data_IF_893674297459
#
_entry.id   IF_893674297459
#
_cell.length_a   1.000
_cell.length_b   1.000
_cell.length_c   1.000
_cell.angle_alpha   90.00
_cell.angle_beta   90.00
_cell.angle_gamma   90.00
#
_symmetry.space_group_name_H-M   'P 1'
#
loop_
_entity.id
_entity.type
_entity.pdbx_description
1 polymer ?
2 water ?
#
# COMPACT_ATOMS: atom_id res chain seq x y z
N UNK A 2 16.91 26.76 -1.25
CA UNK A 2 15.46 26.57 -1.35
C UNK A 2 15.18 25.14 -1.78
N UNK A 3 14.37 24.44 -0.99
CA UNK A 3 14.03 23.07 -1.28
C UNK A 3 12.53 22.82 -1.38
N UNK A 4 12.18 21.80 -2.15
CA UNK A 4 10.78 21.44 -2.31
C UNK A 4 10.68 19.93 -2.14
N UNK A 5 10.06 19.51 -1.04
CA UNK A 5 9.92 18.11 -0.73
C UNK A 5 8.60 17.55 -1.25
N UNK A 6 8.72 16.47 -2.03
CA UNK A 6 7.59 15.78 -2.65
C UNK A 6 7.21 14.48 -1.97
N UNK A 7 5.92 14.15 -2.08
CA UNK A 7 5.40 12.89 -1.55
C UNK A 7 5.17 12.07 -2.82
N UNK A 8 5.12 10.75 -2.72
CA UNK A 8 4.94 9.93 -3.92
C UNK A 8 3.49 9.59 -4.22
N UNK A 9 2.86 8.78 -3.38
CA UNK A 9 1.48 8.44 -3.64
C UNK A 9 0.62 9.66 -3.41
N UNK A 10 -0.34 9.86 -4.32
CA UNK A 10 -1.25 10.99 -4.24
C UNK A 10 -0.69 12.20 -4.95
N UNK A 11 0.54 12.07 -5.47
CA UNK A 11 1.22 13.16 -6.16
C UNK A 11 1.70 12.76 -7.56
N UNK A 12 2.62 11.80 -7.58
CA UNK A 12 3.22 11.29 -8.81
C UNK A 12 2.57 9.98 -9.23
N UNK A 13 2.34 9.11 -8.25
CA UNK A 13 1.75 7.80 -8.50
C UNK A 13 0.53 7.57 -7.60
N UNK A 14 -0.32 6.62 -7.96
CA UNK A 14 -1.47 6.33 -7.12
C UNK A 14 -1.28 4.97 -6.48
N UNK A 15 -2.18 4.58 -5.59
CA UNK A 15 -2.08 3.30 -4.90
C UNK A 15 -2.95 2.21 -5.50
N UNK A 16 -3.67 2.55 -6.57
CA UNK A 16 -4.58 1.62 -7.25
C UNK A 16 -4.01 0.24 -7.51
N UNK A 17 -2.80 0.19 -8.07
CA UNK A 17 -2.15 -1.08 -8.39
C UNK A 17 -2.08 -1.98 -7.16
N UNK A 18 -1.95 -1.38 -5.98
CA UNK A 18 -1.89 -2.16 -4.75
C UNK A 18 -3.19 -2.94 -4.63
N UNK A 19 -4.31 -2.25 -4.78
CA UNK A 19 -5.63 -2.89 -4.70
C UNK A 19 -5.77 -3.95 -5.80
N UNK A 20 -5.13 -3.68 -6.95
CA UNK A 20 -5.14 -4.60 -8.08
C UNK A 20 -4.41 -5.88 -7.64
N UNK A 21 -3.14 -5.73 -7.29
CA UNK A 21 -2.38 -6.89 -6.87
C UNK A 21 -3.11 -7.59 -5.73
N UNK A 22 -3.66 -6.82 -4.80
CA UNK A 22 -4.39 -7.42 -3.70
C UNK A 22 -5.50 -8.34 -4.26
N UNK A 23 -6.22 -7.86 -5.28
CA UNK A 23 -7.28 -8.64 -5.91
C UNK A 23 -6.72 -9.89 -6.59
N UNK A 24 -5.67 -9.71 -7.39
CA UNK A 24 -5.03 -10.82 -8.09
C UNK A 24 -4.52 -11.87 -7.10
N UNK A 25 -4.13 -11.43 -5.92
CA UNK A 25 -3.62 -12.37 -4.93
C UNK A 25 -4.72 -13.33 -4.53
N UNK A 26 -5.83 -12.78 -4.05
CA UNK A 26 -6.97 -13.57 -3.63
C UNK A 26 -7.38 -14.52 -4.76
N UNK A 27 -7.47 -13.98 -5.97
CA UNK A 27 -7.86 -14.77 -7.13
C UNK A 27 -6.86 -15.91 -7.45
N UNK A 28 -5.56 -15.64 -7.40
CA UNK A 28 -4.59 -16.70 -7.68
C UNK A 28 -4.63 -17.77 -6.61
N UNK A 29 -4.92 -17.38 -5.38
CA UNK A 29 -5.00 -18.32 -4.28
C UNK A 29 -6.28 -19.13 -4.38
N UNK A 30 -7.15 -18.76 -5.32
CA UNK A 30 -8.41 -19.45 -5.45
C UNK A 30 -8.55 -20.38 -6.65
N UNK A 32 -5.69 -21.04 -9.00
CA UNK A 32 -4.50 -21.80 -9.40
C UNK A 32 -4.41 -23.18 -8.78
N UNK A 33 -4.01 -24.14 -9.61
CA UNK A 33 -3.89 -25.52 -9.17
C UNK A 33 -2.66 -25.67 -8.27
N UNK A 34 -2.01 -24.56 -7.97
CA UNK A 34 -0.83 -24.54 -7.08
C UNK A 34 -1.30 -24.40 -5.64
N UNK A 35 -2.57 -24.00 -5.49
CA UNK A 35 -3.21 -23.80 -4.20
C UNK A 35 -4.57 -24.49 -4.15
N UNK A 36 -5.67 -23.73 -4.21
CA UNK A 36 -6.97 -24.39 -4.20
C UNK A 36 -7.34 -24.96 -5.58
N UNK A 37 -7.19 -24.16 -6.63
CA UNK A 37 -7.53 -24.64 -7.95
C UNK A 37 -9.00 -24.96 -8.03
N UNK A 38 -9.83 -24.03 -7.62
CA UNK A 38 -11.29 -24.18 -7.61
C UNK A 38 -11.84 -24.41 -9.02
N UNK A 39 -11.57 -23.47 -9.93
CA UNK A 39 -12.04 -23.57 -11.30
C UNK A 39 -10.96 -23.13 -12.30
N UNK A 40 -11.28 -23.10 -13.60
CA UNK A 40 -10.32 -22.70 -14.62
C UNK A 40 -10.08 -21.21 -14.49
N UNK A 41 -9.05 -20.73 -15.17
CA UNK A 41 -8.72 -19.34 -15.07
C UNK A 41 -7.76 -18.96 -16.18
N UNK A 42 -7.70 -17.66 -16.48
CA UNK A 42 -6.83 -17.19 -17.53
C UNK A 42 -5.37 -17.36 -17.12
N UNK A 43 -4.49 -17.45 -18.11
CA UNK A 43 -3.07 -17.60 -17.85
C UNK A 43 -2.54 -16.32 -17.23
N UNK A 44 -2.01 -16.41 -16.01
CA UNK A 44 -1.49 -15.26 -15.29
C UNK A 44 -0.50 -14.46 -16.11
N UNK A 45 0.36 -15.17 -16.84
CA UNK A 45 1.38 -14.53 -17.63
C UNK A 45 0.85 -13.79 -18.86
N UNK A 46 -0.47 -13.81 -19.08
CA UNK A 46 -1.02 -13.10 -20.23
C UNK A 46 -2.11 -12.09 -19.83
N UNK A 47 -2.20 -11.79 -18.55
CA UNK A 47 -3.19 -10.82 -18.03
C UNK A 47 -3.06 -9.44 -18.69
N UNK A 48 -4.19 -8.75 -18.83
CA UNK A 48 -4.22 -7.40 -19.41
C UNK A 48 -4.77 -6.43 -18.37
N UNK A 49 -4.69 -5.14 -18.66
CA UNK A 49 -5.18 -4.14 -17.71
C UNK A 49 -6.68 -4.29 -17.50
N UNK A 50 -7.34 -4.94 -18.45
CA UNK A 50 -8.79 -5.18 -18.38
C UNK A 50 -9.09 -6.43 -17.56
N UNK A 51 -8.31 -7.50 -17.77
CA UNK A 51 -8.50 -8.75 -17.01
C UNK A 51 -8.41 -8.42 -15.52
N UNK A 52 -7.30 -7.80 -15.15
CA UNK A 52 -7.02 -7.41 -13.77
C UNK A 52 -8.16 -6.58 -13.22
N UNK A 53 -8.71 -5.70 -14.04
CA UNK A 53 -9.79 -4.84 -13.61
C UNK A 53 -11.04 -5.66 -13.38
N UNK A 54 -11.26 -6.63 -14.24
CA UNK A 54 -12.43 -7.47 -14.08
C UNK A 54 -12.29 -8.27 -12.80
N UNK A 55 -11.12 -8.87 -12.61
CA UNK A 55 -10.85 -9.68 -11.44
C UNK A 55 -11.11 -8.87 -10.16
N UNK A 56 -10.51 -7.70 -10.09
CA UNK A 56 -10.66 -6.78 -8.96
C UNK A 56 -12.12 -6.48 -8.71
N UNK A 57 -12.83 -6.24 -9.80
CA UNK A 57 -14.24 -5.94 -9.73
C UNK A 57 -15.02 -7.11 -9.11
N UNK A 58 -14.72 -8.32 -9.56
CA UNK A 58 -15.40 -9.50 -9.03
C UNK A 58 -15.07 -9.75 -7.56
N UNK A 59 -13.78 -9.78 -7.24
CA UNK A 59 -13.32 -10.03 -5.88
C UNK A 59 -13.87 -9.01 -4.88
N UNK A 60 -13.65 -7.72 -5.13
CA UNK A 60 -14.11 -6.68 -4.22
C UNK A 60 -15.53 -6.12 -4.44
N UNK A 61 -16.21 -6.60 -5.47
CA UNK A 61 -17.58 -6.15 -5.77
C UNK A 61 -17.67 -4.64 -5.97
N UNK A 62 -17.04 -4.14 -7.03
CA UNK A 62 -17.05 -2.72 -7.32
C UNK A 62 -16.33 -1.96 -6.23
N UNK A 63 -15.41 -2.63 -5.54
CA UNK A 63 -14.64 -1.98 -4.48
C UNK A 63 -15.42 -1.73 -3.21
N UNK A 64 -16.64 -2.27 -3.14
CA UNK A 64 -17.48 -2.12 -1.96
C UNK A 64 -16.78 -2.78 -0.77
N UNK A 65 -16.25 -3.99 -0.97
CA UNK A 65 -15.53 -4.75 0.06
C UNK A 65 -14.25 -3.99 0.41
N UNK A 66 -13.60 -3.48 -0.62
CA UNK A 66 -12.35 -2.73 -0.48
C UNK A 66 -12.50 -1.43 0.32
N UNK A 67 -13.64 -0.76 0.17
CA UNK A 67 -13.89 0.48 0.89
C UNK A 67 -14.41 0.25 2.31
N UNK A 68 -15.05 -0.90 2.53
CA UNK A 68 -15.58 -1.23 3.85
C UNK A 68 -14.41 -1.51 4.79
N UNK A 69 -13.40 -2.22 4.29
CA UNK A 69 -12.22 -2.56 5.09
C UNK A 69 -11.49 -1.29 5.50
N UNK A 70 -11.59 -0.26 4.67
CA UNK A 70 -10.94 1.01 4.98
C UNK A 70 -11.67 1.67 6.15
N UNK A 71 -12.98 1.82 6.02
CA UNK A 71 -13.76 2.44 7.08
C UNK A 71 -13.67 1.71 8.43
N UNK A 72 -13.19 0.47 8.42
CA UNK A 72 -13.08 -0.31 9.66
C UNK A 72 -11.68 -0.28 10.26
N UNK A 73 -10.73 0.33 9.56
CA UNK A 73 -9.37 0.42 10.06
C UNK A 73 -8.37 -0.50 9.38
N UNK A 74 -8.78 -1.18 8.32
CA UNK A 74 -7.88 -2.09 7.60
C UNK A 74 -7.37 -1.45 6.33
N UNK A 75 -6.25 -0.74 6.45
CA UNK A 75 -5.66 -0.06 5.31
C UNK A 75 -4.42 -0.74 4.76
N UNK A 76 -4.04 -1.87 5.35
CA UNK A 76 -2.90 -2.62 4.87
C UNK A 76 -3.42 -3.59 3.81
N UNK A 77 -2.80 -3.61 2.62
CA UNK A 77 -3.25 -4.50 1.56
C UNK A 77 -3.08 -5.96 1.94
N UNK A 78 -1.98 -6.28 2.63
CA UNK A 78 -1.72 -7.65 3.06
C UNK A 78 -2.90 -8.12 3.90
N UNK A 79 -3.25 -7.33 4.92
CA UNK A 79 -4.36 -7.70 5.79
C UNK A 79 -5.68 -7.83 5.01
N UNK A 81 -6.38 -8.45 1.69
CA UNK A 81 -6.45 -9.62 0.83
C UNK A 81 -6.53 -10.88 1.67
N UNK A 82 -5.90 -10.89 2.85
CA UNK A 82 -5.95 -12.05 3.71
C UNK A 82 -7.37 -12.32 4.22
N UNK A 83 -8.01 -11.28 4.78
CA UNK A 83 -9.37 -11.43 5.31
C UNK A 83 -10.36 -11.85 4.23
N UNK A 84 -10.25 -11.22 3.07
CA UNK A 84 -11.14 -11.53 1.94
C UNK A 84 -10.95 -12.99 1.49
N UNK A 85 -9.71 -13.47 1.50
CA UNK A 85 -9.46 -14.83 1.07
C UNK A 85 -9.87 -15.85 2.12
N UNK A 86 -9.85 -15.44 3.39
CA UNK A 86 -10.23 -16.35 4.48
C UNK A 86 -11.75 -16.62 4.47
N UNK A 87 -12.52 -15.58 4.16
CA UNK A 87 -13.97 -15.68 4.10
C UNK A 87 -14.39 -16.71 3.07
N UNK A 88 -13.67 -16.75 1.95
CA UNK A 88 -13.97 -17.71 0.91
C UNK A 88 -13.43 -19.07 1.27
N UNK A 89 -12.32 -19.10 1.99
CA UNK A 89 -11.73 -20.36 2.39
C UNK A 89 -12.68 -21.04 3.36
N UNK A 90 -13.08 -20.30 4.39
CA UNK A 90 -14.00 -20.81 5.39
C UNK A 90 -15.29 -21.29 4.71
N UNK A 91 -15.69 -20.58 3.65
CA UNK A 91 -16.90 -20.91 2.90
C UNK A 91 -16.80 -22.24 2.16
N UNK A 92 -15.62 -22.53 1.62
CA UNK A 92 -15.36 -23.76 0.90
C UNK A 92 -15.17 -24.90 1.92
N UNK A 93 -14.60 -24.59 3.08
CA UNK A 93 -14.38 -25.60 4.11
C UNK A 93 -15.64 -26.09 4.79
N UNK A 94 -16.72 -25.31 4.69
CA UNK A 94 -17.98 -25.69 5.30
C UNK A 94 -18.75 -26.64 4.39
N UNK A 95 -18.13 -27.04 3.28
CA UNK A 95 -18.75 -27.94 2.33
C UNK A 95 -18.15 -29.35 2.47
N UNK A 96 -17.08 -29.48 3.25
CA UNK A 96 -16.44 -30.78 3.47
C UNK A 96 -16.90 -31.34 4.81
N UNK A 97 -16.59 -32.62 5.05
CA UNK A 97 -16.97 -33.28 6.30
C UNK A 97 -16.10 -32.72 7.42
N UNK A 98 -16.55 -32.84 8.66
CA UNK A 98 -15.77 -32.33 9.76
C UNK A 98 -14.38 -32.97 9.77
N UNK A 99 -14.31 -34.23 9.35
CA UNK A 99 -13.04 -34.93 9.31
C UNK A 99 -12.07 -34.29 8.32
N UNK A 100 -12.56 -33.99 7.13
CA UNK A 100 -11.73 -33.36 6.11
C UNK A 100 -11.25 -32.00 6.59
N UNK A 101 -12.11 -31.32 7.35
CA UNK A 101 -11.77 -30.00 7.89
C UNK A 101 -10.60 -30.08 8.83
N UNK A 102 -10.74 -30.89 9.88
CA UNK A 102 -9.69 -31.04 10.87
C UNK A 102 -8.37 -31.41 10.21
N UNK A 103 -8.45 -32.05 9.04
CA UNK A 103 -7.26 -32.45 8.32
C UNK A 103 -6.51 -31.21 7.85
N UNK A 104 -7.18 -30.40 7.05
CA UNK A 104 -6.59 -29.17 6.52
C UNK A 104 -6.23 -28.21 7.66
N UNK A 106 -5.38 -29.07 10.86
CA UNK A 106 -4.40 -29.56 11.83
C UNK A 106 -3.28 -30.45 11.30
N UNK A 107 -3.24 -30.68 10.00
CA UNK A 107 -2.21 -31.52 9.40
C UNK A 107 -0.85 -30.81 9.53
N UNK A 108 0.19 -31.60 9.78
CA UNK A 108 1.55 -31.09 9.96
C UNK A 108 2.12 -30.47 8.67
N UNK A 109 1.54 -30.78 7.52
CA UNK A 109 2.05 -30.21 6.28
C UNK A 109 1.67 -28.75 6.16
N UNK A 110 2.47 -27.96 5.41
CA UNK A 110 2.20 -26.54 5.22
C UNK A 110 0.85 -26.28 4.54
N UNK A 111 0.15 -25.23 4.99
CA UNK A 111 -1.15 -24.86 4.44
C UNK A 111 -1.14 -24.72 2.94
N UNK A 112 -0.03 -24.26 2.40
CA UNK A 112 0.09 -24.11 0.97
C UNK A 112 -0.19 -25.44 0.28
N UNK A 113 0.36 -26.52 0.81
CA UNK A 113 0.17 -27.84 0.22
C UNK A 113 -1.16 -28.44 0.67
N UNK A 114 -1.63 -28.07 1.86
CA UNK A 114 -2.89 -28.59 2.37
C UNK A 114 -4.06 -27.98 1.60
N UNK A 115 -3.83 -26.84 0.96
CA UNK A 115 -4.88 -26.21 0.18
C UNK A 115 -5.14 -27.05 -1.06
N UNK A 116 -4.09 -27.69 -1.57
CA UNK A 116 -4.19 -28.52 -2.76
C UNK A 116 -5.00 -29.82 -2.59
N UNK A 117 -5.48 -30.07 -1.38
CA UNK A 117 -6.24 -31.28 -1.11
C UNK A 117 -7.66 -31.02 -0.65
N UNK A 118 -8.27 -29.95 -1.14
CA UNK A 118 -9.62 -29.62 -0.73
C UNK A 118 -10.63 -29.76 -1.86
N UNK A 119 -10.24 -29.30 -3.04
CA UNK A 119 -11.10 -29.34 -4.23
C UNK A 119 -11.51 -30.77 -4.61
N UNK A 120 -10.65 -31.75 -4.34
CA UNK A 120 -10.94 -33.13 -4.69
C UNK A 120 -12.03 -33.75 -3.81
N UNK A 121 -12.29 -33.12 -2.66
CA UNK A 121 -13.29 -33.62 -1.71
C UNK A 121 -14.62 -32.87 -1.77
N UNK A 122 -14.78 -32.05 -2.81
CA UNK A 122 -15.99 -31.27 -3.01
C UNK A 122 -17.04 -32.13 -3.72
N UNK A 123 -18.12 -32.43 -3.00
CA UNK A 123 -19.20 -33.25 -3.54
C UNK A 123 -19.81 -32.63 -4.78
N UNK A 124 -20.29 -31.40 -4.63
CA UNK A 124 -20.91 -30.69 -5.74
C UNK A 124 -19.98 -29.60 -6.22
N UNK A 125 -20.35 -28.95 -7.31
CA UNK A 125 -19.54 -27.87 -7.82
C UNK A 125 -19.70 -26.73 -6.81
N UNK A 126 -18.59 -26.16 -6.35
CA UNK A 126 -18.67 -25.06 -5.39
C UNK A 126 -18.89 -23.72 -6.12
N UNK A 127 -19.76 -22.87 -5.60
CA UNK A 127 -20.01 -21.57 -6.23
C UNK A 127 -19.38 -20.47 -5.36
N UNK A 128 -18.53 -19.64 -5.95
CA UNK A 128 -17.81 -18.59 -5.26
C UNK A 128 -18.53 -17.70 -4.23
N UNK A 129 -19.62 -17.07 -4.66
CA UNK A 129 -20.38 -16.15 -3.80
C UNK A 129 -19.46 -15.04 -3.29
N UNK A 130 -19.00 -14.20 -4.22
CA UNK A 130 -18.09 -13.11 -3.91
C UNK A 130 -18.71 -11.95 -3.13
N UNK A 131 -19.83 -12.20 -2.49
CA UNK A 131 -20.49 -11.17 -1.71
C UNK A 131 -20.33 -11.52 -0.22
N UNK A 132 -19.99 -12.77 0.05
CA UNK A 132 -19.83 -13.26 1.42
C UNK A 132 -18.96 -12.37 2.31
N UNK A 133 -17.73 -12.04 1.88
CA UNK A 133 -16.86 -11.20 2.70
C UNK A 133 -17.53 -9.89 3.12
N UNK A 134 -18.27 -9.29 2.20
CA UNK A 134 -18.97 -8.04 2.48
C UNK A 134 -20.10 -8.27 3.49
N UNK A 135 -20.75 -9.42 3.36
CA UNK A 135 -21.85 -9.77 4.26
C UNK A 135 -21.26 -10.36 5.55
N UNK A 136 -19.94 -10.27 5.65
CA UNK A 136 -19.23 -10.77 6.82
C UNK A 136 -18.95 -9.56 7.73
N UNK A 137 -18.53 -8.46 7.12
CA UNK A 137 -18.19 -7.24 7.85
C UNK A 137 -19.41 -6.48 8.38
N UNK A 138 -20.59 -6.87 7.90
CA UNK A 138 -21.86 -6.25 8.31
C UNK A 138 -21.84 -5.75 9.74
N UNK A 139 -21.53 -6.64 10.67
CA UNK A 139 -21.48 -6.26 12.09
C UNK A 139 -20.11 -6.59 12.67
N UNK A 140 -19.16 -5.69 12.46
CA UNK A 140 -17.79 -5.87 12.96
C UNK A 140 -17.30 -4.52 13.51
N UNK A 141 -16.81 -4.52 14.74
CA UNK A 141 -16.32 -3.29 15.36
C UNK A 141 -15.04 -2.79 14.69
N UNK A 142 -14.96 -1.48 14.50
CA UNK A 142 -13.80 -0.87 13.87
C UNK A 142 -12.53 -1.23 14.64
N UNK A 143 -11.44 -1.49 13.91
CA UNK A 143 -10.18 -1.82 14.55
C UNK A 143 -9.58 -3.12 14.05
N UNK A 144 -8.38 -3.03 13.47
CA UNK A 144 -7.71 -4.20 12.92
C UNK A 144 -7.81 -5.41 13.86
N UNK A 145 -7.35 -5.23 15.10
CA UNK A 145 -7.39 -6.29 16.10
C UNK A 145 -8.78 -6.92 16.20
N UNK A 146 -9.81 -6.06 16.20
CA UNK A 146 -11.21 -6.47 16.29
C UNK A 146 -11.65 -7.23 15.04
N UNK A 147 -11.16 -6.80 13.88
CA UNK A 147 -11.50 -7.45 12.62
C UNK A 147 -10.97 -8.88 12.62
N UNK A 148 -9.75 -9.06 13.10
CA UNK A 148 -9.14 -10.39 13.16
C UNK A 148 -9.88 -11.29 14.14
N UNK A 149 -10.44 -10.70 15.19
CA UNK A 149 -11.17 -11.46 16.19
C UNK A 149 -12.49 -11.97 15.59
N UNK A 150 -13.16 -11.13 14.81
CA UNK A 150 -14.41 -11.52 14.17
C UNK A 150 -14.15 -12.67 13.20
N UNK A 151 -13.07 -12.53 12.43
CA UNK A 151 -12.68 -13.55 11.46
C UNK A 151 -12.44 -14.89 12.12
N UNK A 152 -11.87 -14.86 13.33
CA UNK A 152 -11.57 -16.08 14.07
C UNK A 152 -12.82 -16.74 14.66
N UNK A 153 -13.70 -15.92 15.21
CA UNK A 153 -14.96 -16.38 15.79
C UNK A 153 -15.82 -16.99 14.70
N UNK A 154 -15.79 -16.37 13.52
CA UNK A 154 -16.57 -16.82 12.38
C UNK A 154 -16.11 -18.20 11.95
N UNK A 155 -14.80 -18.41 11.91
CA UNK A 155 -14.24 -19.69 11.51
C UNK A 155 -14.60 -20.80 12.49
N UNK A 156 -14.55 -20.50 13.79
CA UNK A 156 -14.88 -21.51 14.82
C UNK A 156 -16.35 -21.91 14.79
N UNK A 157 -17.24 -20.92 14.70
CA UNK A 157 -18.68 -21.18 14.66
C UNK A 157 -19.11 -21.85 13.34
N UNK A 158 -18.54 -21.41 12.23
CA UNK A 158 -18.86 -21.97 10.92
C UNK A 158 -18.28 -23.37 10.72
N UNK A 159 -17.00 -23.54 11.06
CA UNK A 159 -16.35 -24.81 10.90
C UNK A 159 -16.54 -25.74 12.09
N UNK A 160 -17.31 -25.28 13.08
CA UNK A 160 -17.59 -26.05 14.29
C UNK A 160 -16.33 -26.57 14.96
N UNK A 161 -15.33 -25.71 15.06
CA UNK A 161 -14.07 -26.07 15.69
C UNK A 161 -13.77 -25.03 16.78
N UNK A 162 -12.64 -25.18 17.46
CA UNK A 162 -12.29 -24.25 18.53
C UNK A 162 -10.95 -23.54 18.36
N UNK A 163 -10.06 -24.16 17.58
CA UNK A 163 -8.74 -23.58 17.33
C UNK A 163 -8.87 -22.31 16.46
N UNK A 164 -8.80 -22.46 15.15
CA UNK A 164 -8.92 -21.32 14.23
C UNK A 164 -7.70 -20.38 14.30
N UNK A 165 -6.57 -20.88 14.80
CA UNK A 165 -5.34 -20.07 14.90
C UNK A 165 -4.62 -20.02 13.56
N UNK A 166 -5.13 -20.78 12.60
CA UNK A 166 -4.57 -20.83 11.26
C UNK A 166 -4.85 -19.49 10.58
N UNK A 167 -5.93 -18.84 11.00
CA UNK A 167 -6.36 -17.55 10.46
C UNK A 167 -5.78 -16.37 11.23
N UNK A 168 -4.87 -16.67 12.16
CA UNK A 168 -4.25 -15.63 12.97
C UNK A 168 -3.41 -14.67 12.13
N UNK A 169 -3.29 -13.44 12.62
CA UNK A 169 -2.51 -12.43 11.96
C UNK A 169 -1.05 -12.88 11.90
N UNK A 170 -0.36 -12.56 10.80
CA UNK A 170 1.03 -12.95 10.64
C UNK A 170 1.19 -14.48 10.77
N UNK A 171 0.09 -15.21 10.57
CA UNK A 171 0.14 -16.66 10.67
C UNK A 171 0.75 -17.31 9.44
N UNK A 172 0.77 -18.63 9.41
CA UNK A 172 1.33 -19.33 8.27
C UNK A 172 0.55 -18.98 7.00
N UNK A 173 -0.78 -18.95 7.10
CA UNK A 173 -1.62 -18.62 5.95
C UNK A 173 -1.39 -17.16 5.57
N UNK A 174 -1.27 -16.30 6.58
CA UNK A 174 -1.05 -14.87 6.35
C UNK A 174 0.27 -14.64 5.63
N UNK A 175 1.26 -15.44 5.99
CA UNK A 175 2.59 -15.36 5.40
C UNK A 175 2.53 -15.81 3.93
N UNK A 176 1.74 -16.83 3.66
CA UNK A 176 1.58 -17.33 2.30
C UNK A 176 0.99 -16.26 1.42
N UNK A 177 -0.20 -15.78 1.79
CA UNK A 177 -0.91 -14.76 1.03
C UNK A 177 -0.05 -13.52 0.83
N UNK A 178 0.74 -13.20 1.85
CA UNK A 178 1.56 -12.02 1.75
C UNK A 178 2.74 -12.25 0.81
N UNK A 179 3.24 -13.48 0.72
CA UNK A 179 4.36 -13.76 -0.18
C UNK A 179 3.88 -13.73 -1.63
N UNK A 180 2.65 -14.19 -1.83
CA UNK A 180 2.06 -14.23 -3.17
C UNK A 180 1.88 -12.81 -3.67
N UNK A 181 1.49 -11.92 -2.78
CA UNK A 181 1.28 -10.53 -3.17
C UNK A 181 2.59 -9.83 -3.53
N UNK A 182 3.61 -10.08 -2.71
CA UNK A 182 4.92 -9.48 -2.92
C UNK A 182 5.55 -9.90 -4.24
N UNK A 183 5.37 -11.16 -4.62
CA UNK A 183 5.94 -11.62 -5.88
C UNK A 183 5.16 -10.96 -7.01
N UNK A 184 3.85 -10.89 -6.84
CA UNK A 184 2.98 -10.25 -7.81
C UNK A 184 3.46 -8.81 -8.03
N UNK A 185 3.69 -8.10 -6.93
CA UNK A 185 4.12 -6.72 -6.98
C UNK A 185 5.58 -6.48 -7.38
N UNK A 186 6.52 -6.95 -6.57
CA UNK A 186 7.94 -6.75 -6.86
C UNK A 186 8.42 -7.57 -8.05
N UNK A 187 7.75 -8.68 -8.31
CA UNK A 187 8.18 -9.55 -9.39
C UNK A 187 9.14 -10.57 -8.80
N UNK A 188 9.32 -11.70 -9.48
CA UNK A 188 10.20 -12.76 -9.00
C UNK A 188 11.60 -12.31 -8.59
N UNK A 189 12.27 -11.59 -9.49
CA UNK A 189 13.63 -11.11 -9.25
C UNK A 189 13.79 -10.27 -7.98
N UNK A 190 13.04 -9.17 -7.93
CA UNK A 190 13.05 -8.25 -6.79
C UNK A 190 12.49 -8.93 -5.52
N UNK A 191 11.62 -9.91 -5.72
CA UNK A 191 11.05 -10.64 -4.60
C UNK A 191 12.18 -11.30 -3.82
N UNK A 192 12.98 -12.11 -4.51
CA UNK A 192 14.09 -12.84 -3.90
C UNK A 192 15.07 -11.88 -3.20
N UNK A 193 15.41 -10.78 -3.85
CA UNK A 193 16.35 -9.83 -3.26
C UNK A 193 15.80 -9.03 -2.08
N UNK A 194 14.52 -8.71 -2.10
CA UNK A 194 13.90 -7.93 -1.04
C UNK A 194 13.39 -8.81 0.09
N UNK A 195 12.65 -9.85 -0.27
CA UNK A 195 12.09 -10.77 0.71
C UNK A 195 13.09 -11.83 1.18
N UNK A 196 14.15 -12.04 0.41
CA UNK A 196 15.17 -13.03 0.78
C UNK A 196 14.58 -14.43 0.78
N UNK A 197 13.70 -14.68 -0.19
CA UNK A 197 13.03 -15.95 -0.36
C UNK A 197 13.08 -16.30 -1.84
N UNK A 198 12.99 -17.59 -2.13
CA UNK A 198 13.00 -18.12 -3.49
C UNK A 198 11.64 -17.88 -4.11
N UNK A 199 11.64 -17.43 -5.37
CA UNK A 199 10.42 -17.14 -6.10
C UNK A 199 9.64 -18.38 -6.43
N UNK A 200 8.32 -18.26 -6.37
CA UNK A 200 7.44 -19.36 -6.67
C UNK A 200 7.29 -19.53 -8.17
N UNK A 201 7.21 -18.41 -8.90
CA UNK A 201 7.03 -18.45 -10.35
C UNK A 201 8.26 -17.92 -11.10
N UNK A 202 8.14 -17.84 -12.43
CA UNK A 202 9.20 -17.33 -13.28
C UNK A 202 8.58 -16.48 -14.36
N UNK A 203 7.30 -16.16 -14.20
CA UNK A 203 6.59 -15.34 -15.19
C UNK A 203 6.10 -14.00 -14.62
N UNK A 204 6.24 -13.82 -13.30
CA UNK A 204 5.80 -12.57 -12.68
C UNK A 204 6.88 -11.47 -12.78
N UNK A 205 6.61 -10.50 -13.66
CA UNK A 205 7.54 -9.41 -13.90
C UNK A 205 7.48 -8.29 -12.86
N UNK A 206 6.35 -8.17 -12.18
CA UNK A 206 6.21 -7.16 -11.16
C UNK A 206 5.49 -5.89 -11.59
N UNK A 207 4.27 -5.72 -11.09
CA UNK A 207 3.47 -4.56 -11.41
C UNK A 207 4.05 -3.29 -10.82
N UNK A 208 5.25 -3.39 -10.26
CA UNK A 208 5.90 -2.22 -9.70
C UNK A 208 6.37 -1.42 -10.91
N UNK A 209 6.58 -2.12 -12.01
CA UNK A 209 7.02 -1.51 -13.26
C UNK A 209 5.84 -0.98 -14.08
N UNK A 210 4.62 -1.30 -13.68
CA UNK A 210 3.45 -0.82 -14.41
C UNK A 210 2.58 -0.04 -13.45
N UNK A 211 3.22 0.83 -12.67
CA UNK A 211 2.55 1.65 -11.68
C UNK A 211 1.63 2.67 -12.38
N UNK A 212 0.49 2.95 -11.75
CA UNK A 212 -0.49 3.89 -12.26
C UNK A 212 0.01 5.34 -12.10
N UNK A 213 0.21 6.01 -13.22
CA UNK A 213 0.69 7.38 -13.17
C UNK A 213 -0.46 8.35 -12.93
N UNK A 214 -0.18 9.43 -12.21
CA UNK A 214 -1.21 10.43 -11.93
C UNK A 214 -1.12 11.54 -12.98
N UNK A 215 0.11 11.87 -13.36
CA UNK A 215 0.36 12.90 -14.37
C UNK A 215 1.37 12.42 -15.41
N UNK A 216 1.11 12.67 -16.71
CA UNK A 216 2.02 12.25 -17.78
C UNK A 216 3.45 12.57 -17.42
N UNK A 217 4.30 11.55 -17.38
CA UNK A 217 5.70 11.72 -17.01
C UNK A 217 6.44 12.76 -17.85
N UNK A 218 6.24 12.72 -19.16
CA UNK A 218 6.89 13.66 -20.06
C UNK A 218 6.57 15.11 -19.67
N UNK A 219 5.40 15.33 -19.07
CA UNK A 219 4.98 16.66 -18.63
C UNK A 219 5.64 17.03 -17.29
N UNK A 220 5.78 16.06 -16.38
CA UNK A 220 6.40 16.34 -15.08
C UNK A 220 7.92 16.43 -15.23
N UNK A 221 8.48 15.77 -16.23
CA UNK A 221 9.92 15.83 -16.43
C UNK A 221 10.35 17.24 -16.81
N UNK A 222 9.42 18.02 -17.37
CA UNK A 222 9.69 19.41 -17.75
C UNK A 222 9.51 20.31 -16.54
N UNK A 223 8.52 19.97 -15.72
CA UNK A 223 8.22 20.74 -14.51
C UNK A 223 9.37 20.59 -13.52
N UNK A 224 9.84 19.37 -13.32
CA UNK A 224 10.94 19.12 -12.40
C UNK A 224 12.21 19.80 -12.88
N UNK A 225 12.45 19.71 -14.19
CA UNK A 225 13.61 20.32 -14.82
C UNK A 225 13.62 21.83 -14.62
N UNK A 226 12.49 22.50 -14.88
CA UNK A 226 12.42 23.94 -14.70
C UNK A 226 12.55 24.27 -13.21
N UNK A 227 11.98 23.42 -12.37
CA UNK A 227 12.05 23.63 -10.92
C UNK A 227 13.51 23.74 -10.51
N UNK A 228 14.34 22.88 -11.08
CA UNK A 228 15.77 22.92 -10.78
C UNK A 228 16.35 24.16 -11.43
N UNK A 229 15.84 24.49 -12.62
CA UNK A 229 16.32 25.67 -13.32
C UNK A 229 16.11 26.96 -12.55
N UNK A 230 15.14 26.95 -11.64
CA UNK A 230 14.82 28.11 -10.82
C UNK A 230 15.55 28.06 -9.49
N UNK A 231 16.64 27.31 -9.45
CA UNK A 231 17.44 27.19 -8.24
C UNK A 231 16.81 26.33 -7.15
N UNK A 232 15.90 25.44 -7.51
CA UNK A 232 15.27 24.58 -6.51
C UNK A 232 15.92 23.22 -6.35
N UNK A 233 16.06 22.81 -5.10
CA UNK A 233 16.63 21.50 -4.78
C UNK A 233 15.42 20.60 -4.51
N UNK A 234 15.37 19.44 -5.14
CA UNK A 234 14.25 18.52 -4.96
C UNK A 234 14.47 17.44 -3.89
N UNK A 235 13.38 16.96 -3.29
CA UNK A 235 13.47 15.94 -2.26
C UNK A 235 12.23 15.04 -2.21
N UNK A 236 12.39 13.82 -1.67
CA UNK A 236 11.29 12.87 -1.55
C UNK A 236 11.11 12.24 -0.15
N UNK A 237 9.87 12.28 0.35
CA UNK A 237 9.50 11.67 1.63
C UNK A 237 8.22 10.88 1.40
N UNK A 238 8.30 9.54 1.45
CA UNK A 238 7.11 8.71 1.23
C UNK A 238 6.97 7.60 2.27
N UNK A 239 5.80 6.98 2.29
CA UNK A 239 5.53 5.89 3.21
C UNK A 239 5.91 4.56 2.57
N UNK A 240 6.27 4.62 1.30
CA UNK A 240 6.69 3.45 0.54
C UNK A 240 8.11 3.03 0.93
N UNK A 241 8.39 1.72 0.92
CA UNK A 241 9.75 1.30 1.27
C UNK A 241 10.71 1.68 0.13
N UNK A 242 11.99 1.46 0.36
CA UNK A 242 13.04 1.79 -0.62
C UNK A 242 12.79 1.36 -2.05
N UNK A 243 12.60 0.07 -2.25
CA UNK A 243 12.40 -0.46 -3.59
C UNK A 243 11.14 0.05 -4.29
N UNK A 244 10.05 0.10 -3.54
CA UNK A 244 8.78 0.56 -4.09
C UNK A 244 8.81 2.03 -4.51
N UNK A 245 9.89 2.71 -4.13
CA UNK A 245 10.10 4.12 -4.46
C UNK A 245 11.11 4.24 -5.60
N UNK A 246 12.31 3.71 -5.39
CA UNK A 246 13.36 3.78 -6.39
C UNK A 246 13.00 3.12 -7.74
N UNK A 247 12.69 1.82 -7.72
CA UNK A 247 12.35 1.09 -8.93
C UNK A 247 11.33 1.79 -9.82
N UNK A 248 10.18 2.19 -9.24
CA UNK A 248 9.17 2.88 -10.05
C UNK A 248 9.72 4.16 -10.69
N UNK A 249 10.27 5.04 -9.86
CA UNK A 249 10.83 6.29 -10.36
C UNK A 249 11.94 6.07 -11.37
N UNK A 250 12.71 5.02 -11.14
CA UNK A 250 13.81 4.64 -12.02
C UNK A 250 13.25 4.29 -13.40
N UNK A 251 12.36 3.29 -13.43
CA UNK A 251 11.73 2.83 -14.67
C UNK A 251 11.03 3.97 -15.42
N UNK A 252 10.48 4.93 -14.68
CA UNK A 252 9.77 6.04 -15.28
C UNK A 252 10.64 7.19 -15.79
N UNK A 253 11.86 7.26 -15.28
CA UNK A 253 12.78 8.33 -15.70
C UNK A 253 12.66 9.58 -14.84
N UNK A 254 12.21 9.43 -13.61
CA UNK A 254 12.07 10.58 -12.72
C UNK A 254 13.22 10.65 -11.73
N UNK A 255 13.78 9.47 -11.42
CA UNK A 255 14.87 9.38 -10.47
C UNK A 255 16.00 10.38 -10.70
N UNK A 256 16.42 10.58 -11.96
CA UNK A 256 17.50 11.53 -12.25
C UNK A 256 17.29 12.96 -11.71
N UNK A 257 16.06 13.28 -11.32
CA UNK A 257 15.73 14.61 -10.78
C UNK A 257 15.73 14.63 -9.26
N UNK A 258 16.13 13.52 -8.65
CA UNK A 258 16.17 13.42 -7.20
C UNK A 258 17.48 12.78 -6.75
N UNK A 259 18.25 13.49 -5.93
CA UNK A 259 19.50 12.95 -5.41
C UNK A 259 19.19 11.83 -4.43
N UNK A 260 19.90 10.72 -4.55
CA UNK A 260 19.66 9.59 -3.67
C UNK A 260 19.76 9.92 -2.18
N UNK A 261 20.54 10.93 -1.81
CA UNK A 261 20.69 11.29 -0.41
C UNK A 261 19.52 12.10 0.14
N UNK A 262 18.62 12.50 -0.75
CA UNK A 262 17.48 13.29 -0.36
C UNK A 262 16.16 12.58 -0.63
N UNK A 263 16.18 11.26 -0.52
CA UNK A 263 14.98 10.47 -0.71
C UNK A 263 14.76 9.65 0.56
N UNK A 264 13.81 10.11 1.37
CA UNK A 264 13.49 9.43 2.63
C UNK A 264 12.30 8.49 2.39
N UNK A 265 12.42 7.25 2.87
CA UNK A 265 11.36 6.26 2.69
C UNK A 265 11.00 5.58 3.99
N UNK A 266 10.06 4.63 3.90
CA UNK A 266 9.59 3.87 5.06
C UNK A 266 10.70 2.99 5.60
N UNK A 267 11.70 2.72 4.78
CA UNK A 267 12.81 1.89 5.21
C UNK A 267 13.63 2.73 6.19
N UNK A 268 13.83 4.00 5.89
CA UNK A 268 14.60 4.84 6.80
C UNK A 268 13.93 4.96 8.16
N UNK A 269 12.62 5.24 8.18
CA UNK A 269 11.92 5.36 9.45
C UNK A 269 12.04 4.05 10.21
N UNK A 270 12.03 2.95 9.47
CA UNK A 270 12.15 1.62 10.05
C UNK A 270 13.53 1.44 10.64
N UNK A 271 14.54 1.91 9.92
CA UNK A 271 15.90 1.79 10.39
C UNK A 271 16.07 2.68 11.61
N UNK A 272 15.65 3.93 11.49
CA UNK A 272 15.76 4.90 12.58
C UNK A 272 15.11 4.43 13.88
N UNK A 273 14.00 3.69 13.77
CA UNK A 273 13.31 3.21 14.96
C UNK A 273 14.08 2.10 15.66
N UNK A 274 14.82 1.31 14.89
CA UNK A 274 15.61 0.23 15.46
C UNK A 274 16.81 0.76 16.23
N UNK A 276 16.79 3.83 17.66
CA UNK A 276 16.19 4.57 18.77
C UNK A 276 14.77 4.08 18.97
N UNK A 277 14.61 2.85 19.48
CA UNK A 277 13.27 2.28 19.71
C UNK A 277 12.35 3.13 20.60
N UNK A 278 12.85 3.63 21.72
CA UNK A 278 12.04 4.44 22.60
C UNK A 278 11.77 5.82 22.02
N UNK A 279 12.00 5.97 20.71
CA UNK A 279 11.76 7.24 20.02
C UNK A 279 10.38 7.16 19.40
N UNK A 280 9.53 6.34 20.01
CA UNK A 280 8.16 6.15 19.57
C UNK A 280 8.16 5.91 18.07
N UNK A 281 6.98 6.00 17.43
CA UNK A 281 6.94 5.78 15.98
C UNK A 281 7.42 7.02 15.25
N UNK A 282 8.17 6.80 14.17
CA UNK A 282 8.71 7.87 13.36
C UNK A 282 7.98 7.88 12.02
N UNK A 283 6.72 7.44 12.05
CA UNK A 283 5.89 7.38 10.86
C UNK A 283 5.61 8.72 10.22
N UNK A 284 4.94 8.72 9.07
CA UNK A 284 4.65 9.96 8.33
C UNK A 284 4.09 11.15 9.10
N UNK A 285 3.33 10.92 10.19
CA UNK A 285 2.85 12.14 10.88
C UNK A 285 4.08 12.87 11.42
N UNK A 286 5.06 12.09 11.87
CA UNK A 286 6.30 12.64 12.42
C UNK A 286 7.14 13.14 11.23
N UNK A 287 7.58 14.41 11.28
CA UNK A 287 8.38 15.06 10.23
C UNK A 287 9.78 14.47 9.98
N UNK A 288 10.12 13.39 10.68
CA UNK A 288 11.43 12.77 10.52
C UNK A 288 11.89 12.54 9.09
N UNK A 289 11.05 11.88 8.30
CA UNK A 289 11.39 11.57 6.91
C UNK A 289 11.54 12.84 6.09
N UNK A 290 10.71 13.84 6.37
CA UNK A 290 10.81 15.09 5.64
C UNK A 290 12.11 15.78 6.02
N UNK A 291 12.50 15.64 7.29
CA UNK A 291 13.73 16.25 7.79
C UNK A 291 14.96 15.56 7.19
N UNK A 292 14.84 14.26 6.96
CA UNK A 292 15.92 13.47 6.38
C UNK A 292 16.07 13.81 4.90
N UNK A 293 14.95 14.08 4.26
CA UNK A 293 14.93 14.41 2.84
C UNK A 293 15.42 15.82 2.60
N UNK A 294 15.45 16.61 3.66
CA UNK A 294 15.88 17.99 3.56
C UNK A 294 17.37 18.19 3.83
N UNK A 295 17.86 17.71 4.96
CA UNK A 295 19.26 17.88 5.30
C UNK A 295 20.19 16.77 4.76
N UNK A 296 19.65 15.58 4.55
CA UNK A 296 20.48 14.50 4.06
C UNK A 296 20.04 13.22 4.71
N UNK A 297 20.14 12.10 4.00
CA UNK A 297 19.71 10.84 4.56
C UNK A 297 20.86 9.95 5.02
N UNK A 298 21.44 10.30 6.16
CA UNK A 298 22.53 9.53 6.72
C UNK A 298 22.25 9.14 8.17
N UNK A 299 22.38 7.83 8.44
CA UNK A 299 22.16 7.25 9.77
C UNK A 299 22.67 8.11 10.91
N UNK A 300 23.87 8.67 10.72
CA UNK A 300 24.53 9.48 11.72
C UNK A 300 23.85 10.78 12.06
N UNK A 301 22.79 11.12 11.35
CA UNK A 301 22.10 12.39 11.61
C UNK A 301 20.68 12.16 12.07
N UNK A 302 20.26 10.90 12.06
CA UNK A 302 18.91 10.55 12.46
C UNK A 302 18.47 11.12 13.79
N UNK A 303 19.28 10.91 14.82
CA UNK A 303 18.95 11.41 16.15
C UNK A 303 18.58 12.88 16.16
N UNK A 304 19.28 13.65 15.34
CA UNK A 304 19.00 15.08 15.29
C UNK A 304 17.69 15.34 14.57
N UNK A 305 17.34 14.47 13.64
CA UNK A 305 16.10 14.61 12.89
C UNK A 305 14.90 14.31 13.78
N UNK A 306 15.17 13.62 14.89
CA UNK A 306 14.14 13.22 15.85
C UNK A 306 13.94 14.25 16.96
N UNK A 307 15.04 14.82 17.44
CA UNK A 307 15.03 15.80 18.52
C UNK A 307 14.81 17.25 18.11
N UNK A 308 15.19 17.59 16.87
CA UNK A 308 15.03 18.95 16.35
C UNK A 308 14.03 18.97 15.21
N UNK A 309 12.77 19.25 15.55
CA UNK A 309 11.70 19.29 14.55
C UNK A 309 10.86 20.58 14.59
N UNK A 310 10.72 21.17 15.76
CA UNK A 310 9.90 22.37 15.89
C UNK A 310 10.47 23.63 15.24
N UNK A 311 9.79 24.07 14.17
CA UNK A 311 10.15 25.28 13.43
C UNK A 311 11.65 25.40 13.15
N UNK A 312 12.21 24.43 12.44
CA UNK A 312 13.63 24.46 12.15
C UNK A 312 13.95 25.04 10.78
N UNK A 313 12.91 25.50 10.06
CA UNK A 313 13.11 26.06 8.73
C UNK A 313 12.20 27.26 8.49
N UNK A 314 12.63 28.16 7.61
CA UNK A 314 11.81 29.32 7.28
C UNK A 314 10.77 28.94 6.26
N UNK A 315 9.64 29.63 6.34
CA UNK A 315 8.50 29.41 5.46
C UNK A 315 8.82 29.51 3.96
N UNK A 316 9.82 30.30 3.59
CA UNK A 316 10.17 30.46 2.18
C UNK A 316 11.29 29.58 1.67
N UNK A 317 11.82 28.73 2.54
CA UNK A 317 12.94 27.89 2.13
C UNK A 317 12.59 26.43 1.85
N UNK A 318 11.42 26.02 2.32
CA UNK A 318 10.96 24.65 2.11
C UNK A 318 9.47 24.61 1.79
N UNK A 319 9.15 23.90 0.70
CA UNK A 319 7.78 23.73 0.22
C UNK A 319 7.48 22.23 0.14
N UNK A 320 6.57 21.77 0.99
CA UNK A 320 6.19 20.38 1.00
C UNK A 320 4.96 20.21 0.10
N UNK A 321 5.08 19.30 -0.86
CA UNK A 321 4.04 19.00 -1.85
C UNK A 321 3.46 17.61 -1.61
N UNK A 322 2.25 17.57 -1.08
CA UNK A 322 1.63 16.30 -0.82
C UNK A 322 0.12 16.40 -0.89
N UNK A 323 -0.54 15.31 -0.55
CA UNK A 323 -1.98 15.27 -0.59
C UNK A 323 -2.58 14.88 0.75
N UNK A 324 -1.80 14.17 1.56
CA UNK A 324 -2.30 13.73 2.86
C UNK A 324 -2.19 14.83 3.89
N UNK A 325 -3.08 14.73 4.87
CA UNK A 325 -3.12 15.67 5.96
C UNK A 325 -1.90 15.45 6.85
N UNK A 326 -1.45 14.19 6.97
CA UNK A 326 -0.30 13.89 7.80
C UNK A 326 0.94 14.66 7.33
N UNK A 327 0.98 15.02 6.05
CA UNK A 327 2.11 15.78 5.50
C UNK A 327 1.94 17.26 5.80
N UNK A 328 0.69 17.68 5.91
CA UNK A 328 0.36 19.07 6.20
C UNK A 328 0.85 19.44 7.60
N UNK A 329 0.57 18.57 8.57
CA UNK A 329 0.99 18.78 9.95
C UNK A 329 2.51 18.71 10.08
N UNK A 330 3.15 17.88 9.26
CA UNK A 330 4.61 17.77 9.28
C UNK A 330 5.24 19.07 8.79
N UNK A 331 4.54 19.77 7.88
CA UNK A 331 5.08 21.03 7.36
C UNK A 331 4.81 22.13 8.38
N UNK A 332 3.60 22.18 8.94
CA UNK A 332 3.30 23.20 9.94
C UNK A 332 4.20 22.99 11.15
N UNK A 333 4.65 21.74 11.34
CA UNK A 333 5.54 21.37 12.45
C UNK A 333 6.94 21.94 12.34
N UNK A 334 7.60 21.67 11.21
CA UNK A 334 8.97 22.12 10.94
C UNK A 334 9.02 23.57 10.45
N UNK A 335 7.86 24.16 10.18
CA UNK A 335 7.82 25.52 9.71
C UNK A 335 7.94 25.71 8.20
N UNK A 336 7.60 24.67 7.43
CA UNK A 336 7.70 24.78 5.98
C UNK A 336 6.36 25.14 5.35
N UNK A 337 6.42 25.71 4.14
CA UNK A 337 5.21 26.06 3.44
C UNK A 337 4.58 24.78 2.89
N UNK A 338 3.27 24.63 3.08
CA UNK A 338 2.58 23.44 2.61
C UNK A 338 1.66 23.72 1.42
N UNK A 339 1.75 22.86 0.40
CA UNK A 339 0.91 22.99 -0.76
C UNK A 339 0.28 21.62 -1.04
N UNK A 340 -1.03 21.54 -0.82
CA UNK A 340 -1.76 20.29 -1.01
C UNK A 340 -2.26 20.02 -2.42
N UNK A 341 -2.22 18.75 -2.81
CA UNK A 341 -2.70 18.34 -4.14
C UNK A 341 -4.02 17.61 -4.01
N UNK A 342 -4.85 17.70 -5.04
CA UNK A 342 -6.15 17.02 -4.99
C UNK A 342 -6.13 15.71 -5.76
N UNK A 343 -4.97 15.08 -5.81
CA UNK A 343 -4.81 13.82 -6.52
C UNK A 343 -4.71 12.59 -5.61
N UNK A 344 -5.31 12.69 -4.41
CA UNK A 344 -5.31 11.58 -3.46
C UNK A 344 -6.46 10.63 -3.75
N UNK A 345 -6.51 9.50 -3.05
CA UNK A 345 -7.58 8.52 -3.26
C UNK A 345 -8.98 9.13 -3.09
N UNK A 346 -9.08 10.18 -2.28
CA UNK A 346 -10.34 10.86 -2.02
C UNK A 346 -10.64 11.87 -3.13
N UNK A 347 -9.68 12.08 -4.02
CA UNK A 347 -9.87 13.03 -5.11
C UNK A 347 -9.87 14.47 -4.62
N UNK A 348 -10.82 15.26 -5.10
CA UNK A 348 -10.91 16.66 -4.70
C UNK A 348 -11.74 16.85 -3.43
N UNK A 349 -12.45 15.80 -3.02
CA UNK A 349 -13.27 15.84 -1.82
C UNK A 349 -12.41 16.10 -0.58
N UNK A 350 -11.10 16.04 -0.74
CA UNK A 350 -10.17 16.25 0.36
C UNK A 350 -9.81 17.73 0.53
N UNK A 351 -10.44 18.58 -0.27
CA UNK A 351 -10.18 20.02 -0.21
C UNK A 351 -10.66 20.67 1.08
N UNK A 352 -11.83 20.22 1.56
CA UNK A 352 -12.39 20.76 2.79
C UNK A 352 -11.52 20.58 4.00
N UNK A 353 -10.97 19.38 4.20
CA UNK A 353 -10.10 19.13 5.34
C UNK A 353 -8.80 19.93 5.21
N UNK A 354 -8.31 20.11 3.98
CA UNK A 354 -7.07 20.85 3.77
C UNK A 354 -7.23 22.32 4.14
N UNK A 355 -8.35 22.91 3.76
CA UNK A 355 -8.57 24.30 4.09
C UNK A 355 -8.92 24.44 5.57
N UNK A 356 -9.63 23.46 6.12
CA UNK A 356 -9.98 23.51 7.54
C UNK A 356 -8.71 23.31 8.39
N UNK A 357 -7.61 22.94 7.75
CA UNK A 357 -6.34 22.73 8.47
C UNK A 357 -5.34 23.83 8.14
N UNK A 358 -5.81 24.88 7.49
CA UNK A 358 -4.99 26.02 7.10
C UNK A 358 -3.84 25.63 6.19
N UNK A 359 -4.16 25.03 5.06
CA UNK A 359 -3.13 24.64 4.10
C UNK A 359 -2.73 25.89 3.35
N UNK A 360 -1.44 26.16 3.30
CA UNK A 360 -0.93 27.36 2.61
C UNK A 360 -1.53 27.51 1.22
N UNK A 361 -1.53 26.42 0.44
CA UNK A 361 -2.09 26.44 -0.90
C UNK A 361 -2.71 25.10 -1.20
N UNK A 362 -3.62 25.10 -2.16
CA UNK A 362 -4.27 23.86 -2.56
C UNK A 362 -4.30 23.88 -4.09
N UNK A 363 -3.74 22.84 -4.70
CA UNK A 363 -3.67 22.74 -6.15
C UNK A 363 -4.44 21.50 -6.64
N UNK A 364 -4.94 21.51 -7.87
CA UNK A 364 -5.68 20.36 -8.40
C UNK A 364 -4.76 19.18 -8.63
N UNK A 365 -3.58 19.46 -9.18
CA UNK A 365 -2.60 18.40 -9.47
C UNK A 365 -1.19 18.98 -9.60
N UNK A 366 -0.20 18.10 -9.63
CA UNK A 366 1.19 18.50 -9.73
C UNK A 366 1.46 19.56 -10.80
N UNK A 367 0.66 19.58 -11.85
CA UNK A 367 0.87 20.55 -12.92
C UNK A 367 0.64 21.99 -12.51
N UNK A 368 -0.44 22.21 -11.77
CA UNK A 368 -0.81 23.54 -11.30
C UNK A 368 0.15 24.07 -10.24
N UNK A 369 1.29 23.41 -10.08
CA UNK A 369 2.28 23.83 -9.09
C UNK A 369 2.99 25.13 -9.47
N UNK A 370 3.08 25.41 -10.76
CA UNK A 370 3.73 26.63 -11.21
C UNK A 370 2.96 27.87 -10.72
N UNK A 371 1.63 27.76 -10.73
CA UNK A 371 0.79 28.86 -10.30
C UNK A 371 1.11 29.32 -8.90
N UNK A 372 1.45 28.37 -8.04
CA UNK A 372 1.79 28.68 -6.66
C UNK A 372 3.15 29.32 -6.54
N UNK A 373 4.12 28.86 -7.34
CA UNK A 373 5.46 29.45 -7.24
C UNK A 373 5.57 30.81 -7.92
N UNK A 374 4.65 31.11 -8.84
CA UNK A 374 4.71 32.40 -9.51
C UNK A 374 3.68 33.36 -8.93
N UNK A 375 2.97 32.89 -7.90
CA UNK A 375 1.97 33.69 -7.22
C UNK A 375 1.98 33.44 -5.73
N UNK A 376 3.17 33.28 -5.16
CA UNK A 376 3.29 33.03 -3.73
C UNK A 376 2.49 34.01 -2.89
N UNK A 377 2.59 35.29 -3.20
CA UNK A 377 1.85 36.31 -2.45
C UNK A 377 0.48 36.57 -3.09
N UNK A 378 0.43 36.64 -4.43
CA UNK A 378 -0.85 36.87 -5.09
C UNK A 378 -1.92 35.90 -4.60
N UNK A 379 -1.61 34.61 -4.69
CA UNK A 379 -2.51 33.54 -4.28
C UNK A 379 -2.27 33.05 -2.85
N UNK A 380 -1.82 33.96 -1.97
CA UNK A 380 -1.56 33.61 -0.57
C UNK A 380 -2.84 33.53 0.25
#
# INVERSE_FOLDING_TARGET
>A
XKKILFDVDGVFLSEERCFDVSALTVYELLXDKCYLGLHSHIDWETLTDNDIQDIRNRIFQKDKILNKLKSLGLNSNWDXLFIVFSIHLIDILKKLSHDEIEAFXYQDEPVELKLQNISTNLADCFNLNEQLPLQFLDNVKVGKNNIYAALEEFATTELHVSDATLFSLKGALWTLAQEVYQEWYLGSKLYEDVEKKIARTTFKTGYIYQEIILRPVDEVKVLLNDLKGAGFELGIATGRPYTETVVPFENLGLLPYFEADFIATASDVLEAENXYPQARPLGKPNPFSYIAALYGNNRDKYESYINKQDNIVNKDDVFIVGDSLADLLSAQKIGATFIGTLTGLKGKDAAGELEAHHADYVINHLGELRGVLDNLLEHHHHHH
#
